data_IF_635184750154
#
_entry.id   IF_635184750154
#
_cell.length_a   1.000
_cell.length_b   1.000
_cell.length_c   1.000
_cell.angle_alpha   90.00
_cell.angle_beta   90.00
_cell.angle_gamma   90.00
#
_symmetry.space_group_name_H-M   'P 1'
#
loop_
_entity.id
_entity.type
_entity.pdbx_description
1 polymer ?
#
# COMPACT_ATOMS: atom_id res chain seq x y z
N UNK A 1 9.64 31.33 17.50
CA UNK A 1 9.74 30.75 18.75
C UNK A 1 9.02 29.40 18.95
N UNK A 2 9.26 28.11 18.50
CA UNK A 2 8.87 27.27 18.21
C UNK A 2 10.08 25.79 18.35
N UNK A 3 10.93 26.10 19.47
CA UNK A 3 12.26 25.41 19.76
C UNK A 3 11.74 24.10 20.47
N UNK A 4 10.50 24.14 21.74
CA UNK A 4 9.96 23.04 22.41
C UNK A 4 9.31 21.81 21.63
N UNK A 5 8.57 22.55 20.69
CA UNK A 5 7.94 20.94 19.70
C UNK A 5 9.23 20.81 18.97
N UNK A 6 10.23 21.11 18.38
CA UNK A 6 11.45 20.57 17.70
C UNK A 6 11.60 19.45 18.45
N UNK A 7 12.25 19.74 19.67
CA UNK A 7 12.89 18.69 20.41
C UNK A 7 11.87 17.71 21.17
N UNK A 8 10.64 17.78 21.26
CA UNK A 8 9.78 16.84 21.85
C UNK A 8 9.64 15.58 20.33
N UNK A 9 9.66 16.09 19.31
CA UNK A 9 9.87 15.16 17.74
C UNK A 9 11.41 14.36 17.93
N UNK A 10 12.13 15.31 18.73
CA UNK A 10 13.93 14.54 18.27
C UNK A 10 14.01 13.44 19.41
N UNK A 11 13.39 13.59 20.28
CA UNK A 11 13.42 13.12 21.82
C UNK A 11 12.44 11.40 21.44
N UNK A 12 11.47 11.41 20.68
CA UNK A 12 10.19 10.65 20.50
C UNK A 12 10.72 9.86 18.96
N UNK A 13 11.68 10.46 18.11
CA UNK A 13 12.45 9.63 17.13
C UNK A 13 13.36 8.51 17.79
N UNK A 14 13.99 8.77 18.85
CA UNK A 14 14.97 7.87 19.67
C UNK A 14 14.02 6.62 20.20
N UNK A 15 13.16 7.20 20.38
CA UNK A 15 12.37 5.61 21.29
C UNK A 15 11.56 4.68 20.70
N UNK A 16 11.53 5.00 19.54
CA UNK A 16 10.68 4.29 18.63
C UNK A 16 11.44 3.29 17.66
N UNK A 17 11.21 2.08 18.24
CA UNK A 17 12.41 1.11 17.06
C UNK A 17 12.19 1.44 16.04
N UNK A 18 10.55 1.75 14.90
CA UNK A 18 10.51 1.67 13.67
C UNK A 18 9.24 2.33 13.59
N UNK A 19 8.51 2.62 12.38
CA UNK A 19 7.40 3.46 12.03
C UNK A 19 7.01 2.74 10.61
N UNK A 20 5.48 3.24 10.75
CA UNK A 20 4.74 2.76 9.44
C UNK A 20 4.27 3.78 9.15
N UNK A 21 4.55 4.34 7.81
CA UNK A 21 4.08 5.49 7.18
C UNK A 21 3.27 5.36 6.01
N UNK A 22 2.28 6.34 6.67
CA UNK A 22 0.57 5.89 5.24
C UNK A 22 1.87 7.09 4.31
N UNK A 23 0.71 6.69 2.60
CA UNK A 23 1.49 7.60 1.87
C UNK A 23 0.49 9.11 1.66
N UNK A 24 -0.98 8.59 1.45
CA UNK A 24 -1.83 9.59 0.99
C UNK A 24 -2.52 10.45 1.99
N UNK A 25 -1.65 11.95 2.16
CA UNK A 25 -2.31 12.50 3.33
C UNK A 25 -0.94 12.83 4.16
N UNK A 26 0.05 11.95 4.28
CA UNK A 26 1.30 12.10 4.89
C UNK A 26 2.63 12.32 3.94
N UNK A 27 2.79 11.35 2.88
CA UNK A 27 4.26 12.05 2.27
C UNK A 27 3.35 12.93 0.84
N UNK A 28 2.39 12.90 0.15
CA UNK A 28 1.59 13.77 -0.81
C UNK A 28 0.49 13.56 -0.40
N UNK A 29 -0.29 14.49 -1.00
CA UNK A 29 -2.36 14.71 -1.27
C UNK A 29 -2.09 14.76 -2.61
N UNK A 30 -2.84 14.05 -2.98
CA UNK A 30 -2.51 13.65 -4.52
C UNK A 30 -2.02 13.61 -5.73
N UNK A 31 -1.57 14.81 -5.68
CA UNK A 31 -0.25 15.24 -6.65
C UNK A 31 0.58 16.25 -6.25
N UNK A 32 -0.23 16.68 -4.89
CA UNK A 32 0.36 18.19 -4.09
C UNK A 32 1.70 17.21 -3.05
N UNK A 33 3.31 17.52 -3.02
CA UNK A 33 4.33 17.13 -1.67
C UNK A 33 3.62 17.58 -0.60
N UNK A 34 3.76 16.92 0.50
CA UNK A 34 4.26 17.40 1.71
C UNK A 34 5.60 17.09 2.48
N UNK A 35 6.01 18.81 2.10
CA UNK A 35 7.71 18.62 2.40
C UNK A 35 8.23 17.95 3.42
N UNK A 36 6.98 18.47 5.06
CA UNK A 36 7.36 17.64 6.17
C UNK A 36 7.79 16.70 5.99
N UNK A 37 6.98 15.15 5.64
CA UNK A 37 6.83 14.13 5.40
C UNK A 37 7.87 13.70 4.59
N UNK A 38 8.04 14.09 3.56
CA UNK A 38 9.59 13.91 2.82
C UNK A 38 10.78 13.74 3.92
N UNK A 39 10.88 14.67 4.69
CA UNK A 39 12.12 15.21 5.40
C UNK A 39 11.77 14.45 6.44
N UNK A 40 11.10 13.82 6.85
CA UNK A 40 11.03 12.93 8.42
C UNK A 40 11.54 11.84 7.51
N UNK A 41 11.26 10.83 6.33
CA UNK A 41 11.89 10.27 5.75
C UNK A 41 13.29 10.25 5.79
N UNK A 42 13.93 10.86 5.10
CA UNK A 42 15.12 11.39 4.61
C UNK A 42 15.97 10.98 6.17
N UNK A 43 15.29 11.73 7.45
CA UNK A 43 15.98 11.39 8.64
C UNK A 43 16.01 10.35 8.95
N UNK A 44 14.68 9.53 8.91
CA UNK A 44 14.75 7.65 9.33
C UNK A 44 15.80 7.15 8.84
N UNK A 45 15.76 7.46 7.10
CA UNK A 45 17.22 6.99 6.51
C UNK A 45 18.61 7.13 7.12
N UNK A 46 18.46 8.70 6.91
CA UNK A 46 20.09 9.10 7.71
C UNK A 46 20.12 8.37 8.67
N UNK A 47 19.55 8.06 9.95
CA UNK A 47 19.85 7.50 10.84
C UNK A 47 19.33 5.90 10.99
N UNK A 48 19.14 5.06 10.16
CA UNK A 48 19.10 3.97 9.95
C UNK A 48 17.98 3.46 10.86
N UNK A 49 16.92 4.18 10.83
CA UNK A 49 16.03 3.95 11.35
C UNK A 49 14.76 3.18 10.53
N UNK A 50 14.70 1.63 11.33
CA UNK A 50 13.24 0.75 10.37
C UNK A 50 12.06 1.51 9.83
N UNK A 51 11.72 1.64 8.50
CA UNK A 51 10.31 2.12 8.30
C UNK A 51 9.88 1.43 7.01
N UNK A 52 8.55 1.23 7.19
CA UNK A 52 7.16 0.73 6.24
C UNK A 52 6.73 1.83 6.10
N UNK A 53 6.39 1.92 4.22
CA UNK A 53 5.28 2.61 3.61
C UNK A 53 4.30 1.71 3.50
N UNK A 54 3.10 2.23 4.33
CA UNK A 54 1.88 1.42 4.26
C UNK A 54 0.84 2.26 3.49
N UNK A 55 -0.01 1.63 2.74
CA UNK A 55 -1.23 2.18 1.56
C UNK A 55 -2.05 1.56 1.42
N UNK A 56 -3.39 2.32 1.51
CA UNK A 56 -4.47 1.65 1.36
C UNK A 56 -4.94 1.51 -0.12
N UNK A 57 -4.14 2.18 -0.65
CA UNK A 57 -4.25 1.65 -2.72
C UNK A 57 -3.84 0.58 -2.81
N UNK A 58 -5.01 0.42 -4.17
CA UNK A 58 -4.96 -0.94 -4.47
C UNK A 58 -4.63 -1.02 -6.01
N UNK A 59 -4.26 0.37 -6.75
CA UNK A 59 -4.04 0.48 -8.23
C UNK A 59 -3.24 0.12 -8.15
N UNK A 60 -2.09 0.57 -7.68
CA UNK A 60 -0.64 0.15 -7.99
C UNK A 60 -0.03 -0.76 -7.66
N UNK A 61 0.98 -1.58 -8.19
CA UNK A 61 1.74 -2.60 -7.84
C UNK A 61 3.16 -1.91 -6.58
N UNK A 62 3.42 -2.65 -6.35
CA UNK A 62 5.01 -1.99 -4.88
C UNK A 62 5.72 -0.97 -6.22
N UNK A 63 6.08 -1.39 -6.93
CA UNK A 63 7.28 -1.53 -8.06
C UNK A 63 6.72 0.01 -8.54
N UNK A 64 5.28 0.12 -8.95
CA UNK A 64 4.88 1.59 -9.44
C UNK A 64 5.15 2.64 -8.23
N UNK A 65 4.77 2.65 -7.26
CA UNK A 65 4.75 3.16 -5.76
C UNK A 65 6.32 3.47 -5.49
N UNK A 66 7.12 2.69 -5.70
CA UNK A 66 8.96 3.17 -5.64
C UNK A 66 9.02 4.28 -6.58
N UNK A 67 8.45 3.99 -7.57
CA UNK A 67 9.19 4.59 -8.94
C UNK A 67 8.45 5.79 -8.80
N UNK A 68 7.40 6.16 -8.34
CA UNK A 68 6.38 7.23 -7.69
C UNK A 68 7.21 7.99 -6.84
N UNK A 69 6.96 7.20 -5.86
CA UNK A 69 8.26 7.81 -4.36
C UNK A 69 9.80 8.72 -5.03
N UNK A 70 10.36 7.91 -6.22
CA UNK A 70 11.77 8.32 -6.19
C UNK A 70 10.93 9.40 -7.12
N UNK A 71 10.71 9.62 -8.31
CA UNK A 71 10.81 10.66 -9.46
C UNK A 71 9.73 12.02 -8.77
N UNK A 72 8.61 11.25 -7.94
CA UNK A 72 7.94 13.10 -7.83
C UNK A 72 8.08 13.54 -6.25
N UNK A 73 8.84 12.16 -5.32
CA UNK A 73 8.92 12.93 -4.02
C UNK A 73 9.95 13.04 -3.17
N UNK A 74 10.78 12.23 -4.55
CA UNK A 74 12.68 12.00 -4.00
C UNK A 74 12.82 11.24 -2.73
N UNK A 75 12.20 9.87 -2.57
CA UNK A 75 12.67 9.73 -2.01
C UNK A 75 12.47 7.92 -2.88
N UNK A 76 13.87 7.94 -2.41
CA UNK A 76 14.79 6.77 -2.77
C UNK A 76 14.16 5.59 -1.93
N UNK A 77 13.77 4.32 -2.12
CA UNK A 77 13.47 3.51 -0.78
C UNK A 77 13.36 2.09 -1.31
N UNK A 78 14.16 0.93 -0.82
CA UNK A 78 13.91 -0.29 -1.11
C UNK A 78 12.68 -0.90 -1.01
N UNK A 79 12.20 -1.73 -2.20
CA UNK A 79 11.17 -2.23 -2.66
C UNK A 79 10.33 -3.12 -1.46
N UNK A 80 10.92 -3.58 -0.56
CA UNK A 80 10.56 -4.59 0.52
C UNK A 80 9.85 -3.31 1.45
N UNK A 81 10.27 -2.30 1.12
CA UNK A 81 9.83 -1.25 2.80
C UNK A 81 8.48 -0.99 1.73
N UNK A 82 7.96 -1.31 1.08
CA UNK A 82 6.62 -1.04 0.69
C UNK A 82 5.07 -2.32 0.82
N UNK A 83 4.73 -1.51 1.14
CA UNK A 83 3.39 -2.95 2.25
C UNK A 83 1.76 -1.83 1.16
N UNK A 84 1.35 -2.77 0.56
CA UNK A 84 -0.05 -2.13 -0.42
C UNK A 84 -0.97 -2.91 0.52
N UNK A 85 -2.57 -2.28 0.59
CA UNK A 85 -3.11 -3.38 0.76
C UNK A 85 -3.18 -4.76 -0.26
N UNK A 86 -2.74 -4.34 -1.53
CA UNK A 86 -2.87 -5.67 -2.57
C UNK A 86 -2.34 -7.12 -1.61
N UNK A 87 -0.98 -6.67 -1.00
CA UNK A 87 -0.13 -7.46 -0.75
C UNK A 87 -0.93 -7.50 0.78
N UNK A 88 -1.35 -7.18 1.59
CA UNK A 88 -1.99 -7.63 3.09
C UNK A 88 -3.12 -8.44 2.30
N UNK A 89 -3.92 -8.39 1.48
CA UNK A 89 -4.86 -9.25 1.08
C UNK A 89 -4.75 -10.98 0.66
N UNK A 90 -3.20 -10.16 -0.26
CA UNK A 90 -2.83 -11.67 -0.65
C UNK A 90 -2.30 -12.68 0.58
N UNK A 91 -1.49 -12.21 1.60
CA UNK A 91 -1.17 -12.64 2.91
C UNK A 91 -2.53 -13.18 3.73
N UNK A 92 -3.36 -12.45 3.34
CA UNK A 92 -4.48 -12.35 4.55
C UNK A 92 -5.34 -13.83 3.90
N UNK A 93 -5.64 -13.68 2.47
CA UNK A 93 -5.89 -15.13 1.70
C UNK A 93 -5.58 -16.72 1.56
N UNK A 94 -3.62 -16.10 1.85
CA UNK A 94 -2.86 -16.85 2.12
C UNK A 94 -3.28 -17.81 3.88
N UNK A 95 -3.61 -17.01 4.46
CA UNK A 95 -3.63 -17.45 5.92
C UNK A 95 -4.95 -18.07 5.97
N UNK A 96 -5.90 -17.70 5.01
CA UNK A 96 -7.12 -18.47 5.49
C UNK A 96 -6.97 -19.87 4.68
N UNK A 97 -6.00 -20.37 3.68
CA UNK A 97 -5.70 -21.26 2.97
C UNK A 97 -7.01 -21.86 2.30
N UNK A 98 -8.09 -21.49 1.84
CA UNK A 98 -8.59 -22.15 1.04
C UNK A 98 -8.08 -22.36 -0.36
N UNK A 99 -8.95 -22.95 -1.12
CA UNK A 99 -8.50 -22.80 -2.83
C UNK A 99 -7.90 -21.49 -3.60
N UNK A 100 -6.97 -21.63 -4.33
CA UNK A 100 -7.09 -20.55 -4.75
C UNK A 100 -7.68 -20.01 -6.61
N UNK A 101 -9.05 -19.89 -6.12
CA UNK A 101 -9.67 -19.57 -6.77
C UNK A 101 -10.01 -18.30 -6.58
N UNK A 102 -10.30 -16.99 -7.08
CA UNK A 102 -10.71 -15.70 -6.69
C UNK A 102 -11.71 -14.86 -8.00
N UNK A 103 -12.78 -14.21 -7.87
CA UNK A 103 -13.18 -12.80 -8.43
C UNK A 103 -12.87 -12.16 -8.06
N UNK A 104 -12.17 -11.21 -8.84
CA UNK A 104 -11.61 -9.73 -8.74
C UNK A 104 -12.13 -8.43 -8.95
N UNK A 105 -12.85 -7.60 -7.95
CA UNK A 105 -13.06 -6.63 -8.70
C UNK A 105 -12.07 -5.06 -8.10
N UNK A 106 -11.87 -4.85 -9.05
CA UNK A 106 -10.35 -3.66 -9.07
C UNK A 106 -9.07 -3.70 -10.23
N UNK A 107 -8.14 -2.58 -9.92
CA UNK A 107 -7.41 -1.89 -11.06
C UNK A 107 -6.07 -3.19 -10.85
N UNK A 108 -5.47 -2.86 -12.01
CA UNK A 108 -4.72 -3.80 -12.23
C UNK A 108 -3.49 -4.32 -11.12
N UNK A 109 -3.57 -3.54 -9.99
CA UNK A 109 -2.38 -3.26 -9.28
C UNK A 109 -2.55 -4.41 -7.72
N UNK A 110 -4.12 -4.61 -7.96
CA UNK A 110 -4.62 -5.55 -6.90
C UNK A 110 -4.92 -7.04 -7.70
N UNK A 111 -5.14 -6.74 -8.76
CA UNK A 111 -5.35 -8.28 -10.10
C UNK A 111 -3.58 -8.90 -10.11
N UNK A 112 -2.45 -8.00 -10.03
CA UNK A 112 -1.18 -8.44 -10.16
C UNK A 112 -0.73 -9.05 -8.88
N UNK A 113 -1.22 -8.40 -8.09
CA UNK A 113 -0.48 -9.12 -6.81
C UNK A 113 -1.32 -10.22 -6.33
N UNK A 114 -2.82 -10.21 -6.86
CA UNK A 114 -3.39 -11.28 -6.90
C UNK A 114 -2.57 -12.73 -7.50
N UNK A 115 -2.90 -12.86 -8.79
CA UNK A 115 -2.24 -13.45 -9.95
C UNK A 115 -0.54 -13.73 -9.68
N UNK A 116 0.42 -13.24 -9.29
CA UNK A 116 1.19 -13.62 -8.92
C UNK A 116 1.72 -14.45 -7.51
N UNK A 117 0.79 -14.08 -6.94
CA UNK A 117 0.20 -15.25 -5.64
C UNK A 117 0.05 -16.46 -5.84
N UNK A 118 -0.67 -16.57 -7.22
CA UNK A 118 -0.76 -17.64 -7.91
C UNK A 118 -2.46 -17.83 -7.72
N UNK A 119 -3.24 -16.82 -7.60
CA UNK A 119 -4.98 -17.03 -7.84
C UNK A 119 -4.80 -16.87 -9.13
N UNK A 120 -6.48 -17.65 -9.38
CA UNK A 120 -6.55 -18.01 -10.87
C UNK A 120 -8.12 -17.64 -10.97
N UNK A 121 -8.38 -16.52 -11.53
CA UNK A 121 -9.66 -15.77 -11.95
C UNK A 121 -10.68 -16.86 -11.90
N UNK A 122 -11.95 -17.09 -11.37
CA UNK A 122 -12.83 -17.81 -11.68
C UNK A 122 -14.57 -17.15 -10.91
N UNK A 123 -15.21 -16.66 -12.03
CA UNK A 123 -15.81 -15.88 -11.74
C UNK A 123 -17.21 -16.82 -11.30
N UNK A 124 -17.19 -18.11 -11.81
CA UNK A 124 -18.22 -19.21 -11.27
C UNK A 124 -18.15 -19.83 -10.18
N UNK A 125 -16.67 -19.81 -9.66
CA UNK A 125 -17.18 -20.69 -8.17
C UNK A 125 -15.79 -19.78 -7.67
N UNK A 126 -15.99 -19.20 -7.08
CA UNK A 126 -14.31 -18.32 -6.34
C UNK A 126 -14.60 -18.65 -5.30
N UNK A 127 -13.22 -19.37 -4.38
CA UNK A 127 -12.96 -19.67 -3.04
C UNK A 127 -12.77 -17.94 -2.03
N UNK A 128 -12.52 -16.92 -3.28
CA UNK A 128 -12.84 -15.53 -2.75
C UNK A 128 -13.45 -14.77 -3.73
N UNK A 129 -14.00 -13.71 -3.05
CA UNK A 129 -14.38 -12.30 -3.60
C UNK A 129 -13.38 -11.30 -3.31
N UNK A 130 -12.54 -10.64 -3.78
CA UNK A 130 -11.69 -9.55 -3.93
C UNK A 130 -12.39 -8.06 -4.33
N UNK A 131 -12.79 -7.37 -3.48
CA UNK A 131 -13.06 -6.01 -4.40
C UNK A 131 -12.33 -4.46 -3.53
N UNK A 132 -11.32 -4.36 -4.22
CA UNK A 132 -11.02 -2.94 -4.61
C UNK A 132 -11.22 -1.54 -5.02
N UNK A 133 -10.21 -0.70 -5.17
CA UNK A 133 -10.93 0.01 -6.14
C UNK A 133 -10.95 0.17 -7.86
N UNK A 134 -11.74 0.15 -8.45
CA UNK A 134 -12.12 -0.06 -9.73
C UNK A 134 -13.09 1.11 -10.46
N UNK A 135 -12.05 1.59 -11.23
CA UNK A 135 -12.50 3.03 -11.88
C UNK A 135 -13.82 3.19 -12.74
N UNK A 136 -14.33 1.39 -13.00
CA UNK A 136 -15.04 0.67 -14.31
C UNK A 136 -16.02 -0.18 -13.77
N UNK A 137 -16.02 0.14 -12.47
CA UNK A 137 -17.29 -0.47 -11.77
C UNK A 137 -18.58 -0.50 -12.63
N UNK A 138 -19.19 -1.69 -12.78
CA UNK A 138 -20.35 -1.79 -13.42
C UNK A 138 -21.62 -2.76 -12.62
N UNK A 139 -22.60 -3.10 -13.03
CA UNK A 139 -23.81 -3.48 -12.18
C UNK A 139 -23.22 -4.98 -12.57
N UNK A 140 -22.97 -5.42 -13.74
CA UNK A 140 -22.57 -6.93 -13.61
C UNK A 140 -21.46 -7.43 -13.14
N UNK A 141 -20.29 -6.51 -12.80
CA UNK A 141 -19.49 -7.01 -11.65
C UNK A 141 -19.71 -6.87 -10.40
N UNK A 142 -20.99 -6.06 -10.19
CA UNK A 142 -21.83 -6.54 -8.59
C UNK A 142 -22.26 -7.40 -8.50
N UNK A 143 -23.04 -7.69 -9.10
CA UNK A 143 -23.71 -8.80 -9.58
C UNK A 143 -23.05 -10.12 -9.49
N UNK A 144 -22.22 -10.13 -10.21
CA UNK A 144 -21.17 -11.59 -10.30
C UNK A 144 -20.33 -11.32 -9.03
N UNK A 145 -19.51 -10.39 -8.29
CA UNK A 145 -19.65 -10.56 -7.06
C UNK A 145 -20.65 -11.15 -5.76
N UNK A 146 -21.88 -10.70 -6.29
CA UNK A 146 -22.82 -10.62 -5.38
C UNK A 146 -23.50 -12.54 -4.98
N UNK A 147 -23.32 -13.15 -6.50
CA UNK A 147 -23.59 -14.44 -6.98
C UNK A 147 -22.49 -15.59 -6.19
N UNK A 148 -21.99 -15.10 -6.39
CA UNK A 148 -20.57 -16.08 -6.22
C UNK A 148 -19.91 -16.71 -5.08
#
# INVERSE_FOLDING_TARGET
MNTGKRDLIKERLVTYKGYLIDLDGTIYKGKERIPAGERFVQKLQERQIPHLFVTNNTTRTPEEVQTMLAQDFAIDTPLETIYTASLATVDYMNDIGREKTVYVIGEHGLKSAIAEAGYVEDPENPAYVVVGLDWKMDYEKLATATLA
#
